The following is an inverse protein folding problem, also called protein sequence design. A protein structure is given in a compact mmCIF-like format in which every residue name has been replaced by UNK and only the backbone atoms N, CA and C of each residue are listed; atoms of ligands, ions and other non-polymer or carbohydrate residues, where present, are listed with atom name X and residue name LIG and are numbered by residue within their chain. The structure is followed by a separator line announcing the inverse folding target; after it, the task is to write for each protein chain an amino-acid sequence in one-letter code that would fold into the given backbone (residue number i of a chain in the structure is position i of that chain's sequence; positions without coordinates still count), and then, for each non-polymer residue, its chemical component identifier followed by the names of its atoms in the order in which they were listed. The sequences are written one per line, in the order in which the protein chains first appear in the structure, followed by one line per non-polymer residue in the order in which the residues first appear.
data_IF_633520050628
#
_entry.id   IF_633520050628
#
_cell.length_a   1.000
_cell.length_b   1.000
_cell.length_c   1.000
_cell.angle_alpha   90.00
_cell.angle_beta   90.00
_cell.angle_gamma   90.00
#
_symmetry.space_group_name_H-M   'P 1'
#
loop_
_entity.id
_entity.type
_entity.pdbx_description
1 polymer ?
#
# COMPACT_ATOMS: atom_id res chain seq x y z
N UNK A 1 -11.77 11.33 -9.68
CA UNK A 1 -10.43 11.50 -9.93
C UNK A 1 -10.24 9.87 -10.27
N UNK A 2 -9.38 9.07 -10.71
CA UNK A 2 -8.74 8.35 -10.67
C UNK A 2 -7.54 7.99 -9.83
N UNK A 3 -7.32 8.24 -8.56
CA UNK A 3 -6.07 8.27 -8.08
C UNK A 3 -6.28 7.11 -6.72
N UNK A 4 -5.09 6.64 -6.81
CA UNK A 4 -5.09 5.31 -5.42
C UNK A 4 -3.88 6.06 -5.07
N UNK A 5 -3.95 6.09 -3.61
CA UNK A 5 -2.91 5.78 -2.26
C UNK A 5 -2.61 4.28 -2.37
N UNK A 6 -1.11 4.56 -1.67
CA UNK A 6 -0.40 3.74 -1.17
C UNK A 6 0.34 3.87 -0.24
N UNK A 7 0.48 2.84 0.84
CA UNK A 7 1.04 3.25 2.18
C UNK A 7 2.21 1.86 2.32
N UNK A 8 3.29 1.87 2.12
CA UNK A 8 4.37 0.95 2.32
C UNK A 8 5.19 1.18 3.46
N UNK A 9 5.20 0.52 4.70
CA UNK A 9 6.08 -0.06 5.65
C UNK A 9 6.94 -0.82 5.58
N UNK A 10 8.49 -0.05 5.23
CA UNK A 10 9.74 -1.04 5.25
C UNK A 10 10.08 -1.65 6.47
N UNK A 11 9.40 -1.16 7.68
CA UNK A 11 9.98 -2.03 8.90
C UNK A 11 8.99 -3.31 9.11
N UNK A 12 7.37 -3.24 8.90
CA UNK A 12 6.69 -4.54 9.22
C UNK A 12 7.56 -5.48 8.48
N UNK A 13 7.04 -6.35 9.48
CA UNK A 13 7.94 -8.21 8.94
C UNK A 13 9.23 -8.12 9.77
N UNK A 14 9.60 -7.23 10.32
CA UNK A 14 11.28 -7.36 10.95
C UNK A 14 11.03 -8.13 12.32
N UNK A 15 10.40 -8.86 12.91
CA UNK A 15 10.08 -9.24 14.02
C UNK A 15 11.17 -10.00 14.52
N UNK A 16 11.97 -10.28 15.93
CA UNK A 16 12.68 -10.98 16.46
C UNK A 16 12.24 -12.55 16.33
N UNK A 17 10.99 -12.75 16.27
CA UNK A 17 10.62 -13.88 16.12
C UNK A 17 10.93 -14.89 14.91
N UNK A 18 11.23 -13.73 13.89
CA UNK A 18 11.84 -14.67 12.81
C UNK A 18 12.52 -15.07 12.53
N UNK A 19 14.13 -14.42 13.83
CA UNK A 19 15.63 -15.21 14.52
C UNK A 19 14.94 -16.04 15.00
N UNK A 20 14.18 -16.17 15.66
CA UNK A 20 14.12 -17.08 16.62
C UNK A 20 13.23 -18.54 16.88
N UNK A 21 12.47 -18.38 15.85
CA UNK A 21 11.89 -19.01 14.81
C UNK A 21 11.86 -19.17 13.49
N UNK A 22 11.14 -20.44 12.89
CA UNK A 22 11.29 -20.71 11.73
C UNK A 22 9.81 -20.12 10.96
N UNK A 23 9.72 -18.82 11.68
CA UNK A 23 8.80 -17.93 10.61
C UNK A 23 9.21 -17.88 9.59
N UNK A 24 7.96 -17.40 8.26
CA UNK A 24 8.26 -16.92 6.68
C UNK A 24 8.74 -15.40 6.97
N UNK A 25 9.87 -15.56 6.33
CA UNK A 25 10.73 -13.62 5.99
C UNK A 25 10.07 -13.21 4.89
N UNK A 26 9.77 -11.89 5.19
CA UNK A 26 9.11 -11.24 3.98
C UNK A 26 10.14 -9.90 4.07
N UNK A 27 11.20 -10.34 3.14
CA UNK A 27 11.83 -8.95 2.56
C UNK A 27 11.57 -7.91 2.22
N UNK A 28 12.36 -6.83 2.36
CA UNK A 28 11.76 -5.55 1.30
C UNK A 28 11.97 -5.62 0.29
N UNK A 29 12.67 -6.29 -0.53
CA UNK A 29 12.70 -7.28 -2.11
C UNK A 29 11.36 -7.87 -2.39
N UNK A 30 11.07 -8.73 -1.58
CA UNK A 30 9.42 -9.21 -2.36
C UNK A 30 8.39 -7.65 -2.02
N UNK A 31 8.65 -7.35 -0.50
CA UNK A 31 7.49 -5.82 -0.42
C UNK A 31 7.63 -5.67 -1.76
N UNK A 32 8.56 -5.05 -2.49
CA UNK A 32 8.90 -4.18 -4.10
C UNK A 32 8.35 -5.15 -5.13
N UNK A 33 8.50 -6.27 -5.35
CA UNK A 33 7.99 -7.04 -6.13
C UNK A 33 6.27 -7.33 -5.73
N UNK A 34 5.74 -7.62 -4.95
CA UNK A 34 4.27 -7.26 -4.27
C UNK A 34 3.87 -5.86 -5.03
N UNK A 35 4.18 -4.99 -4.75
CA UNK A 35 4.69 -3.44 -4.75
C UNK A 35 4.50 -3.06 -6.64
N UNK A 36 5.35 -3.94 -7.51
CA UNK A 36 5.47 -3.68 -8.81
C UNK A 36 4.10 -4.91 -9.14
N UNK A 37 3.78 -5.89 -8.98
CA UNK A 37 2.31 -6.16 -9.58
C UNK A 37 1.22 -5.61 -8.83
N UNK A 38 0.96 -5.03 -8.12
CA UNK A 38 0.14 -3.72 -7.63
C UNK A 38 0.01 -2.56 -8.78
N UNK A 39 0.95 -2.22 -8.74
CA UNK A 39 1.36 -1.13 -10.34
C UNK A 39 0.65 -1.74 -11.36
N UNK A 40 1.37 -2.53 -11.85
CA UNK A 40 1.17 -3.54 -13.32
C UNK A 40 -0.40 -3.93 -13.02
N UNK A 41 -0.75 -4.17 -12.70
CA UNK A 41 -2.50 -4.55 -12.61
C UNK A 41 -3.44 -3.45 -12.25
N UNK A 42 -2.85 -2.14 -11.93
CA UNK A 42 -3.67 -0.76 -11.46
C UNK A 42 -3.00 -0.32 -13.02
N UNK A 43 -2.06 -0.26 -13.51
CA UNK A 43 -2.19 0.42 -14.97
C UNK A 43 -2.89 -0.29 -16.14
N UNK A 44 -2.90 -1.56 -16.48
CA UNK A 44 -3.62 -2.28 -16.97
C UNK A 44 -5.49 -2.39 -16.71
N UNK A 45 -5.97 -1.57 -15.84
CA UNK A 45 -7.28 -1.34 -15.46
C UNK A 45 -7.33 0.45 -15.74
N UNK A 46 -6.44 0.54 -16.25
CA UNK A 46 -6.40 2.34 -16.46
C UNK A 46 -6.41 3.08 -15.46
N UNK A 47 -5.77 3.20 -14.19
CA UNK A 47 -5.53 3.83 -13.53
C UNK A 47 -4.37 4.84 -14.16
N UNK A 48 -4.82 6.32 -13.51
CA UNK A 48 -4.18 7.12 -14.15
C UNK A 48 -3.16 7.95 -13.17
N UNK A 49 -3.51 7.88 -11.95
CA UNK A 49 -2.42 8.47 -11.06
C UNK A 49 -2.15 7.72 -9.97
N UNK A 50 -1.25 7.37 -9.44
CA UNK A 50 -1.04 6.72 -7.93
C UNK A 50 0.10 7.61 -7.02
N UNK A 51 -0.52 8.33 -5.94
CA UNK A 51 0.43 8.62 -4.98
C UNK A 51 0.74 8.01 -3.43
N UNK A 52 2.03 7.92 -3.38
CA UNK A 52 2.14 6.82 -2.13
C UNK A 52 2.84 8.04 -0.99
N UNK A 53 3.39 7.30 0.27
CA UNK A 53 4.01 7.68 1.13
C UNK A 53 5.53 7.27 1.10
N UNK A 54 6.10 8.36 1.31
CA UNK A 54 7.80 8.34 1.18
C UNK A 54 8.43 7.27 2.51
N UNK A 55 9.62 6.73 1.84
CA UNK A 55 9.69 5.34 2.92
C UNK A 55 11.47 5.09 2.77
N UNK A 56 12.38 5.67 3.21
CA UNK A 56 13.70 5.38 3.78
C UNK A 56 14.36 3.85 3.03
N UNK A 57 13.53 2.96 2.72
CA UNK A 57 13.81 1.91 1.38
C UNK A 57 13.67 2.38 0.12
N UNK A 58 12.92 3.20 -0.45
CA UNK A 58 11.79 3.60 -1.29
C UNK A 58 11.56 2.83 -1.87
N UNK A 59 10.69 2.15 -1.69
CA UNK A 59 9.74 0.26 -1.83
C UNK A 59 8.80 0.13 -3.04
N UNK A 60 8.39 2.04 -3.25
CA UNK A 60 7.84 1.84 -4.53
C UNK A 60 9.01 2.64 -5.61
N UNK A 61 9.44 3.77 -5.34
CA UNK A 61 10.74 3.92 -6.68
C UNK A 61 11.71 2.10 -6.94
N UNK A 62 11.48 1.61 -5.61
CA UNK A 62 11.99 0.26 -6.57
C UNK A 62 11.05 -0.84 -7.03
N UNK A 63 10.03 -0.69 -7.12
CA UNK A 63 8.97 -0.86 -7.62
C UNK A 63 8.43 -1.00 -8.72
N UNK A 64 8.86 0.96 -8.97
CA UNK A 64 8.67 1.47 -10.23
C UNK A 64 10.02 1.17 -10.96
N UNK A 65 10.85 0.51 -10.73
CA UNK A 65 12.04 0.70 -11.72
C UNK A 65 12.43 -0.71 -12.74
N UNK A 66 12.27 0.03 -13.73
CA UNK A 66 12.32 -0.73 -14.83
C UNK A 66 10.93 -1.25 -15.56
N UNK A 67 9.68 -0.21 -14.67
CA UNK A 67 8.70 -0.60 -15.21
C UNK A 67 8.36 0.30 -16.23
N UNK A 68 7.93 0.36 -17.46
CA UNK A 68 7.12 1.50 -18.60
C UNK A 68 5.40 1.53 -17.91
N UNK A 69 5.00 2.50 -17.08
CA UNK A 69 3.80 2.49 -16.83
C UNK A 69 2.83 3.85 -17.61
N UNK A 70 1.77 3.77 -18.17
CA UNK A 70 0.94 4.64 -18.35
C UNK A 70 0.66 5.65 -17.26
N UNK A 71 0.29 5.36 -16.16
CA UNK A 71 0.15 5.39 -14.53
C UNK A 71 1.40 6.68 -14.47
N UNK A 72 0.78 7.19 -13.98
CA UNK A 72 1.98 8.45 -13.33
C UNK A 72 2.02 8.16 -11.29
N UNK A 73 2.85 7.95 -10.94
CA UNK A 73 3.52 7.84 -9.94
C UNK A 73 4.27 9.01 -9.10
N UNK A 74 3.34 9.14 -7.76
CA UNK A 74 4.00 10.46 -7.47
C UNK A 74 4.42 10.17 -5.80
N UNK A 75 5.48 11.03 -5.33
CA UNK A 75 5.49 10.75 -3.26
C UNK A 75 5.03 12.09 -3.33
N UNK A 76 4.28 11.53 -1.89
CA UNK A 76 3.26 12.73 -1.61
C UNK A 76 4.72 13.45 -0.87
N UNK A 77 4.69 14.78 -0.51
CA UNK A 77 5.43 15.85 0.20
C UNK A 77 4.97 15.96 1.63
N UNK A 78 6.03 14.92 2.27
CA UNK A 78 5.70 15.01 3.78
C UNK A 78 7.33 14.66 4.55
N UNK A 79 6.98 15.46 5.64
CA UNK A 79 8.46 14.80 6.77
C UNK A 79 7.89 13.75 7.06
N UNK A 80 9.23 12.78 7.53
CA UNK A 80 9.31 11.55 8.22
C UNK A 80 10.10 11.27 9.18
N UNK A 81 9.28 10.11 9.75
CA UNK A 81 9.74 9.87 11.29
C UNK A 81 10.60 8.76 11.39
N UNK A 82 10.36 8.14 10.80
CA UNK A 82 10.22 6.67 10.38
C UNK A 82 9.71 5.78 11.23
N UNK A 83 8.49 6.03 11.82
CA UNK A 83 7.84 5.27 12.61
C UNK A 83 6.47 5.42 12.52
N UNK A 84 5.14 4.81 13.23
CA UNK A 84 3.69 4.87 12.34
C UNK A 84 3.39 6.42 12.55
N UNK A 85 3.97 6.99 12.66
CA UNK A 85 3.36 8.88 12.70
C UNK A 85 3.32 9.12 10.73
N UNK A 86 4.58 8.56 10.23
CA UNK A 86 4.59 8.49 8.48
C UNK A 86 3.28 7.81 8.10
N UNK A 87 2.43 6.82 8.45
CA UNK A 87 1.36 6.24 7.96
C UNK A 87 0.02 7.23 8.37
N UNK A 88 0.37 7.25 9.67
CA UNK A 88 -0.97 8.33 10.23
C UNK A 88 -1.02 9.19 9.22
N UNK A 89 0.03 10.14 8.88
CA UNK A 89 0.10 11.12 7.69
C UNK A 89 -0.16 11.29 6.64
N UNK A 90 0.15 10.27 5.85
CA UNK A 90 -0.25 9.86 4.89
C UNK A 90 -1.16 9.51 4.74
N UNK A 91 -1.92 9.15 5.62
CA UNK A 91 -3.42 8.37 5.47
C UNK A 91 -4.45 9.71 5.61
N UNK A 92 -4.03 11.03 6.42
CA UNK A 92 -4.41 12.40 6.68
C UNK A 92 -4.85 12.90 5.14
N UNK A 93 -3.53 13.16 4.93
CA UNK A 93 -2.85 13.61 3.03
C UNK A 93 -3.73 12.50 1.94
N UNK A 94 -4.12 11.47 2.00
CA UNK A 94 -4.84 10.84 0.98
C UNK A 94 -6.07 11.17 1.32
N UNK A 95 -6.77 11.38 2.56
CA UNK A 95 -8.24 11.89 2.53
C UNK A 95 -8.37 12.89 2.23
N UNK A 96 -7.48 13.96 2.53
CA UNK A 96 -7.17 15.29 2.09
C UNK A 96 -7.47 15.57 0.48
N UNK A 97 -6.94 15.08 0.01
CA UNK A 97 -6.31 14.54 -1.42
C UNK A 97 -7.93 13.72 -2.14
N UNK A 98 -8.99 13.30 -1.35
CA UNK A 98 -9.95 12.12 -2.01
C UNK A 98 -9.28 11.29 -3.02
N UNK A 99 -8.27 10.58 -2.76
CA UNK A 99 -8.26 9.15 -3.43
C UNK A 99 -9.43 8.17 -3.08
N UNK A 100 -9.49 7.66 -4.34
CA UNK A 100 -10.69 6.23 -4.52
C UNK A 100 -10.05 5.16 -3.59
N UNK A 101 -8.95 4.99 -2.78
CA UNK A 101 -8.61 4.01 -2.12
C UNK A 101 -7.53 3.77 -1.68
N UNK A 102 -7.00 3.26 -0.94
CA UNK A 102 -5.58 3.58 0.00
C UNK A 102 -5.29 1.52 -0.02
N UNK A 103 -4.06 1.23 -1.03
CA UNK A 103 -3.31 0.20 -0.61
C UNK A 103 -2.52 0.12 0.32
N UNK A 104 -2.31 -0.83 1.19
CA UNK A 104 -1.34 -0.87 2.40
C UNK A 104 -0.69 -2.00 2.13
N UNK A 105 0.51 -2.00 2.64
CA UNK A 105 1.40 -2.83 2.37
C UNK A 105 2.49 -2.64 4.18
N UNK A 106 1.68 -3.43 4.78
CA UNK A 106 2.26 -3.67 5.98
C UNK A 106 1.72 -4.86 6.79
N UNK A 107 1.76 -5.12 8.67
CA UNK A 107 0.65 -5.71 9.34
C UNK A 107 -0.37 -4.55 10.37
N UNK A 108 -1.04 -5.20 11.06
CA UNK A 108 -1.99 -4.73 12.43
C UNK A 108 -1.62 -3.48 13.11
N UNK A 109 -0.40 -3.21 13.02
CA UNK A 109 0.39 -1.86 13.39
C UNK A 109 0.43 -0.83 12.19
N UNK A 110 0.40 -1.23 11.15
CA UNK A 110 0.43 -0.09 9.91
C UNK A 110 -1.15 0.42 9.39
N UNK A 111 -1.83 -0.93 9.74
CA UNK A 111 -3.50 -0.58 9.09
C UNK A 111 -3.79 -0.13 10.64
N UNK A 112 -3.10 -0.05 11.57
CA UNK A 112 -4.03 0.35 12.78
C UNK A 112 -3.80 2.20 12.25
N UNK A 113 -2.77 2.01 12.03
CA UNK A 113 -2.47 4.08 11.81
C UNK A 113 -2.64 4.37 10.85
N UNK A 114 -2.95 3.90 9.88
CA UNK A 114 -3.57 4.46 8.72
C UNK A 114 -4.70 4.70 8.70
N UNK A 115 -5.61 3.31 9.50
CA UNK A 115 -7.17 3.69 10.20
C UNK A 115 -7.03 4.88 11.01
N UNK A 116 -6.02 5.19 11.93
CA UNK A 116 -6.43 6.57 12.77
C UNK A 116 -6.32 7.75 11.72
N UNK A 117 -5.71 8.36 10.70
CA UNK A 117 -5.64 8.84 9.81
C UNK A 117 -6.70 9.33 8.96
N UNK A 118 -7.24 8.34 8.57
CA UNK A 118 -8.42 8.18 7.56
C UNK A 118 -9.25 6.85 7.66
N UNK A 119 -10.92 7.23 7.56
CA UNK A 119 -11.70 5.84 8.27
C UNK A 119 -13.03 5.97 7.20
N UNK A 120 -12.50 7.16 6.15
CA UNK A 120 -13.46 7.67 4.92
C UNK A 120 -13.38 6.86 3.70
N UNK A 121 -11.95 6.26 3.68
CA UNK A 121 -11.58 5.75 2.29
C UNK A 121 -11.67 3.91 2.35
N UNK A 122 -11.50 3.73 1.29
CA UNK A 122 -11.63 2.03 1.29
C UNK A 122 -9.95 1.71 1.59
N UNK A 123 -10.00 1.00 2.61
CA UNK A 123 -8.50 0.10 3.00
C UNK A 123 -7.97 -1.20 1.61
N UNK A 124 -7.33 -1.41 1.36
CA UNK A 124 -6.98 -2.44 0.78
C UNK A 124 -5.52 -3.02 1.66
N UNK A 125 -5.85 -3.83 2.33
CA UNK A 125 -4.89 -4.73 2.96
C UNK A 125 -4.43 -5.95 3.14
N UNK A 126 -2.76 -5.71 2.35
CA UNK A 126 -1.77 -6.29 2.08
C UNK A 126 -0.70 -7.08 3.57
N UNK A 127 -0.92 -8.16 3.56
CA UNK A 127 -0.08 -8.53 5.08
C UNK A 127 1.25 -8.61 4.36
N UNK A 128 2.43 -8.68 5.30
CA UNK A 128 3.48 -8.63 4.97
C UNK A 128 4.00 -9.70 6.34
N UNK A 129 3.18 -10.00 7.55
CA UNK A 129 3.08 -10.45 8.50
C UNK A 129 2.78 -12.08 8.68
N UNK A 130 3.33 -12.53 9.62
CA UNK A 130 2.90 -13.76 9.51
C UNK A 130 1.71 -14.26 11.31
N UNK A 131 1.17 -12.99 11.52
CA UNK A 131 0.27 -13.37 12.82
C UNK A 131 -0.60 -12.12 12.69
N UNK A 132 -1.56 -11.85 11.63
CA UNK A 132 -2.18 -10.46 11.41
C UNK A 132 -3.83 -10.93 11.95
N UNK A 133 -4.73 -10.11 12.18
CA UNK A 133 -5.93 -10.34 11.93
C UNK A 133 -6.55 -9.44 11.19
N UNK A 134 -6.08 -8.47 10.83
CA UNK A 134 -6.64 -7.48 10.04
C UNK A 134 -6.22 -7.99 8.51
N UNK A 135 -4.87 -7.09 7.77
CA UNK A 135 -4.51 -8.00 6.66
C UNK A 135 -4.48 -9.59 6.36
N UNK A 136 -4.98 -9.57 5.26
CA UNK A 136 -5.08 -10.94 4.43
C UNK A 136 -3.49 -11.03 3.65
N UNK A 137 -3.38 -12.13 3.33
CA UNK A 137 -2.17 -12.28 2.62
C UNK A 137 -2.76 -12.63 1.12
N UNK A 138 -3.04 -11.49 0.81
CA UNK A 138 -3.44 -11.31 -0.70
C UNK A 138 -2.17 -11.71 -1.46
N UNK A 139 -2.40 -11.63 -2.72
CA UNK A 139 -1.47 -11.65 -4.23
C UNK A 139 -1.77 -10.16 -4.81
N UNK A 140 -0.41 -9.64 -4.86
CA UNK A 140 -0.38 -8.41 -5.41
C UNK A 140 -0.98 -8.20 -6.69
N UNK A 141 -1.38 -8.85 -7.77
CA UNK A 141 -1.97 -8.55 -8.53
C UNK A 141 -3.39 -8.43 -8.29
N UNK A 142 -3.81 -9.31 -7.51
CA UNK A 142 -5.39 -9.16 -7.13
C UNK A 142 -5.76 -7.76 -6.26
N UNK A 143 -4.63 -7.43 -5.76
CA UNK A 143 -5.10 -6.21 -5.05
C UNK A 143 -5.22 -4.87 -5.38
N UNK A 144 -4.08 -4.89 -6.87
CA UNK A 144 -3.91 -4.22 -7.52
C UNK A 144 -5.18 -4.00 -8.74
N UNK A 145 -5.55 -5.44 -8.98
CA UNK A 145 -7.34 -5.38 -9.80
C UNK A 145 -8.23 -4.80 -9.11
N UNK A 146 -8.47 -5.08 -7.72
CA UNK A 146 -9.52 -4.52 -6.21
C UNK A 146 -9.42 -3.34 -6.86
N UNK A 147 -7.67 -2.34 -6.28
CA UNK A 147 -7.83 -1.24 -6.48
C UNK A 147 -7.96 -0.01 -7.64
N UNK A 148 -7.89 -0.95 -8.56
CA UNK A 148 -7.64 -0.48 -10.07
C UNK A 148 -10.02 -0.25 -10.40
N UNK A 149 -10.56 -0.88 -9.84
CA UNK A 149 -11.62 -1.50 -10.13
C UNK A 149 -12.55 -0.57 -9.20
N UNK A 150 -11.94 -0.11 -7.76
CA UNK A 150 -12.55 0.93 -7.09
C UNK A 150 -12.43 2.02 -7.71
N UNK A 151 -10.87 2.41 -7.76
CA UNK A 151 -10.34 3.79 -8.32
C UNK A 151 -11.11 4.23 -9.90
N UNK A 152 -11.78 3.41 -10.73
CA UNK A 152 -12.15 3.43 -11.83
C UNK A 152 -14.29 3.44 -12.04
N UNK A 153 -14.37 3.12 -10.84
CA UNK A 153 -15.79 3.43 -10.69
C UNK A 153 -16.10 1.80 -10.96
N UNK A 154 -15.51 0.98 -11.07
CA UNK A 154 -16.53 -0.59 -12.07
C UNK A 154 -17.07 -1.31 -10.63
N UNK A 155 -16.81 -1.05 -9.67
CA UNK A 155 -17.59 -1.77 -8.71
C UNK A 155 -17.97 -0.50 -7.81
N UNK A 156 -19.46 -0.91 -7.11
CA UNK A 156 -20.03 -0.23 -5.71
C UNK A 156 -19.37 -1.00 -4.57
N UNK A 157 -19.01 -0.11 -4.05
CA UNK A 157 -17.98 0.00 -2.24
C UNK A 157 -19.00 -0.51 -1.59
N UNK A 158 -20.24 0.21 -1.92
CA UNK A 158 -21.12 0.12 -0.63
C UNK A 158 -22.10 -0.88 -0.04
N UNK A 159 -21.54 -1.88 -1.42
CA UNK A 159 -22.64 -3.25 -1.39
C UNK A 159 -21.29 -4.52 -1.34
N UNK A 160 -20.17 -4.25 -0.91
CA UNK A 160 -19.07 -5.16 -0.53
C UNK A 160 -18.55 -5.09 0.87
#
# INVERSE_FOLDING_TARGET
MSTVGIIANPASGKDIRRLVTHASVFDNHEKAHILKRVLMAMDALGVQQVSFMPDYYGLVDRALDGLHLSLSATSLHMDMWADERDSTEAARQFCENDVSCIVILGGDGTNRAVAKGCSSIPLIAISTGTNNVFPEMIEGTIAGLAAGLIARKMVDVERV
#
